data_IF_385066239886
#
_entry.id   IF_385066239886
#
_cell.length_a   1.000
_cell.length_b   1.000
_cell.length_c   1.000
_cell.angle_alpha   90.00
_cell.angle_beta   90.00
_cell.angle_gamma   90.00
#
_symmetry.space_group_name_H-M   'P 1'
#
loop_
_entity.id
_entity.type
_entity.pdbx_description
1 polymer ?
#
# COMPACT_ATOMS: atom_id res chain seq x y z
N UNK A 1 -11.24 -0.79 -21.85
CA UNK A 1 -11.96 -0.13 -20.38
C UNK A 1 -11.02 -1.01 -18.93
N UNK A 2 -11.05 -0.32 -18.26
CA UNK A 2 -9.63 -0.49 -17.61
C UNK A 2 -8.43 0.17 -17.28
N UNK A 3 -8.45 0.46 -18.23
CA UNK A 3 -6.80 1.36 -18.79
C UNK A 3 -6.02 1.95 -17.35
N UNK A 4 -5.12 2.11 -17.02
CA UNK A 4 -4.68 2.99 -16.27
C UNK A 4 -3.38 3.13 -17.44
N UNK A 5 -3.33 4.65 -16.62
CA UNK A 5 -1.72 5.13 -17.33
C UNK A 5 -0.61 4.49 -16.65
N UNK A 6 0.55 4.38 -17.01
CA UNK A 6 1.82 4.24 -16.33
C UNK A 6 2.83 5.06 -16.84
N UNK A 7 3.66 5.15 -15.42
CA UNK A 7 4.99 5.99 -15.69
C UNK A 7 6.01 4.99 -15.24
N UNK A 8 7.29 5.19 -15.41
CA UNK A 8 8.49 4.82 -15.06
C UNK A 8 9.16 5.76 -14.27
N UNK A 9 9.51 5.29 -12.76
CA UNK A 9 10.48 6.23 -11.79
C UNK A 9 11.34 5.90 -12.25
N UNK A 10 12.64 6.80 -11.90
CA UNK A 10 14.46 6.45 -11.36
C UNK A 10 14.36 5.28 -10.33
N UNK A 11 14.93 4.02 -10.03
CA UNK A 11 14.78 3.25 -9.24
C UNK A 11 15.95 3.25 -9.25
N UNK A 12 15.89 3.69 -7.26
CA UNK A 12 17.13 4.31 -6.72
C UNK A 12 17.55 4.08 -5.26
N UNK A 13 17.99 4.39 -4.22
CA UNK A 13 18.20 4.29 -3.00
C UNK A 13 18.04 5.58 -2.58
N UNK A 14 17.61 6.39 -1.99
CA UNK A 14 17.71 7.76 -1.44
C UNK A 14 17.76 7.51 0.30
N UNK A 15 18.63 8.40 1.11
CA UNK A 15 18.54 8.71 2.37
C UNK A 15 17.28 9.38 2.94
N UNK A 16 16.65 8.75 4.07
CA UNK A 16 16.06 9.55 4.29
C UNK A 16 15.78 10.25 5.82
N UNK A 17 15.38 11.32 5.77
CA UNK A 17 15.22 11.42 7.57
C UNK A 17 13.93 11.81 8.02
N UNK A 18 13.09 11.43 9.13
CA UNK A 18 11.99 11.89 9.97
C UNK A 18 11.84 13.14 9.83
N UNK A 19 11.30 13.93 9.61
CA UNK A 19 10.77 15.47 9.57
C UNK A 19 9.42 15.24 11.08
N UNK A 20 8.60 14.48 10.80
CA UNK A 20 7.53 14.48 11.85
C UNK A 20 7.20 13.04 11.92
N UNK A 21 6.64 13.05 13.32
CA UNK A 21 5.56 11.82 13.78
C UNK A 21 4.41 12.21 14.46
N UNK A 22 3.21 11.49 14.06
CA UNK A 22 2.17 11.85 14.33
C UNK A 22 1.32 10.24 14.54
N UNK A 23 0.27 10.24 15.68
CA UNK A 23 -0.94 9.00 15.10
C UNK A 23 -1.75 10.11 14.39
N UNK A 24 -2.50 8.70 13.39
CA UNK A 24 -3.45 8.68 13.05
C UNK A 24 -4.18 7.12 13.06
N UNK A 25 -4.96 7.53 13.97
CA UNK A 25 -5.93 6.21 14.10
C UNK A 25 -5.22 5.14 14.55
N UNK A 26 -5.08 4.23 14.35
CA UNK A 26 -4.53 3.23 14.62
C UNK A 26 -2.75 2.94 13.83
N UNK A 27 -2.46 3.97 13.20
CA UNK A 27 -1.49 4.33 12.45
C UNK A 27 -0.37 5.29 13.11
N UNK A 28 1.12 5.15 12.90
CA UNK A 28 1.98 5.86 13.04
C UNK A 28 2.35 6.56 11.75
N UNK A 29 1.99 7.44 11.75
CA UNK A 29 2.26 8.43 10.57
C UNK A 29 4.14 9.04 10.85
N UNK A 30 4.71 8.77 10.10
CA UNK A 30 6.25 9.48 9.77
C UNK A 30 6.07 10.04 8.54
N UNK A 31 6.69 11.61 7.97
CA UNK A 31 6.86 11.99 7.20
C UNK A 31 8.56 12.00 7.44
N UNK A 32 8.45 11.71 5.98
CA UNK A 32 10.22 11.70 5.57
C UNK A 32 10.16 12.84 4.29
N UNK A 33 11.86 13.25 4.66
CA UNK A 33 11.94 14.01 3.79
C UNK A 33 13.78 13.82 3.76
N UNK A 34 14.60 14.29 2.93
CA UNK A 34 15.33 14.17 2.14
C UNK A 34 16.42 15.19 0.88
N UNK A 35 17.80 15.08 0.92
CA UNK A 35 18.19 15.64 -0.12
C UNK A 35 17.53 14.86 -1.65
N UNK A 36 17.91 13.72 -1.53
CA UNK A 36 18.30 12.65 -2.58
C UNK A 36 16.39 12.59 -3.23
N UNK A 37 15.71 13.51 -2.36
CA UNK A 37 14.33 13.39 -2.78
C UNK A 37 13.45 14.27 -4.15
N UNK A 38 14.34 15.13 -4.48
CA UNK A 38 14.63 15.93 -5.38
C UNK A 38 13.29 15.55 -6.47
N UNK A 39 13.88 13.99 -7.42
CA UNK A 39 13.52 13.43 -7.93
C UNK A 39 12.51 12.63 -7.91
N UNK A 40 11.99 12.77 -6.63
CA UNK A 40 10.53 11.53 -5.71
C UNK A 40 9.42 11.72 -6.32
N UNK A 41 9.12 10.50 -7.16
CA UNK A 41 7.75 10.54 -7.30
C UNK A 41 6.98 9.32 -7.09
N UNK A 42 5.60 9.69 -7.04
CA UNK A 42 4.65 8.56 -6.64
C UNK A 42 3.20 9.01 -6.88
N UNK A 43 2.56 9.16 -7.88
CA UNK A 43 1.81 9.27 -9.20
C UNK A 43 0.18 8.47 -9.14
N UNK A 44 0.65 6.94 -8.20
CA UNK A 44 -0.32 6.01 -8.59
C UNK A 44 -1.13 5.11 -7.41
N UNK A 45 -2.11 4.74 -7.19
CA UNK A 45 -2.36 4.42 -5.91
C UNK A 45 -2.26 3.35 -5.04
N UNK A 46 -1.50 2.34 -6.20
CA UNK A 46 -0.40 0.98 -6.09
C UNK A 46 0.64 1.12 -5.93
N UNK A 47 1.20 2.48 -5.77
CA UNK A 47 2.88 2.38 -5.36
C UNK A 47 3.27 2.11 -4.51
N UNK A 48 4.58 1.80 -4.41
CA UNK A 48 5.09 1.09 -3.03
C UNK A 48 6.64 1.43 -2.94
N UNK A 49 7.17 1.63 -2.25
CA UNK A 49 8.44 2.05 -1.13
C UNK A 49 8.97 0.86 -0.43
N UNK A 50 10.12 0.24 -0.53
CA UNK A 50 10.60 -0.54 0.03
C UNK A 50 11.64 0.21 1.12
N UNK A 51 11.02 0.49 2.54
CA UNK A 51 11.74 1.82 3.63
C UNK A 51 12.66 0.23 4.05
N UNK A 52 14.10 0.73 4.63
CA UNK A 52 14.93 -0.28 5.14
C UNK A 52 15.11 0.52 6.57
N UNK A 53 14.80 -0.09 8.09
CA UNK A 53 15.31 -0.12 9.48
C UNK A 53 16.25 -0.24 9.59
N UNK A 54 16.53 0.43 10.81
CA UNK A 54 17.72 -0.15 11.86
C UNK A 54 16.69 -1.67 12.06
N UNK A 55 18.34 -2.25 12.28
CA UNK A 55 18.46 -3.71 13.18
C UNK A 55 17.74 -3.38 14.32
N UNK A 56 16.91 -3.97 14.84
CA UNK A 56 16.27 -4.13 16.15
C UNK A 56 17.15 -4.13 17.34
N UNK A 57 17.99 -4.88 17.45
CA UNK A 57 18.77 -5.59 18.08
C UNK A 57 20.22 -4.72 18.23
N UNK A 58 20.56 -3.63 17.52
CA UNK A 58 22.43 -3.58 16.97
C UNK A 58 21.92 -2.27 17.06
N UNK A 59 20.75 -1.30 16.27
CA UNK A 59 20.57 -0.40 15.84
C UNK A 59 21.26 0.46 14.59
N UNK A 60 22.10 -1.02 14.07
CA UNK A 60 22.74 -0.45 12.56
C UNK A 60 21.82 -0.65 11.63
N UNK A 61 21.49 0.78 10.90
CA UNK A 61 21.05 0.68 9.65
C UNK A 61 21.79 0.01 8.35
N UNK A 62 21.43 -1.09 8.29
CA UNK A 62 22.07 -1.91 6.75
C UNK A 62 21.19 -1.97 5.41
N UNK A 63 21.20 -1.27 4.58
CA UNK A 63 20.37 -0.94 3.52
C UNK A 63 21.07 -0.32 2.29
N UNK A 64 20.40 -1.07 1.27
CA UNK A 64 20.79 -0.51 -0.28
C UNK A 64 21.23 0.80 -0.24
N UNK A 65 22.51 0.67 -1.43
CA UNK A 65 23.39 2.28 -1.70
C UNK A 65 22.56 2.64 -3.37
N UNK A 66 22.72 3.96 -3.21
CA UNK A 66 22.43 4.20 -4.98
C UNK A 66 23.69 4.05 -5.99
N UNK A 67 23.41 3.78 -6.95
CA UNK A 67 24.74 3.39 -7.79
C UNK A 67 24.10 4.21 -9.25
N UNK A 68 24.81 4.57 -10.09
CA UNK A 68 24.72 5.03 -11.48
C UNK A 68 24.43 4.15 -12.53
N UNK A 69 25.05 2.62 -12.38
CA UNK A 69 25.03 1.52 -13.58
C UNK A 69 23.96 1.00 -12.99
N UNK A 70 23.79 0.32 -11.92
CA UNK A 70 23.54 -0.85 -11.41
C UNK A 70 21.56 -0.26 -10.70
N UNK A 71 21.67 1.02 -10.62
CA UNK A 71 20.65 2.15 -9.68
C UNK A 71 20.37 1.49 -8.41
N UNK A 72 20.82 0.06 -7.84
CA UNK A 72 20.80 0.00 -6.57
C UNK A 72 21.83 -1.13 -5.78
N UNK A 73 22.85 -0.68 -4.95
CA UNK A 73 23.93 -1.96 -4.86
C UNK A 73 23.17 -2.18 -3.35
N UNK A 74 23.10 -3.77 -3.33
CA UNK A 74 22.61 -4.57 -1.97
C UNK A 74 23.80 -4.62 -1.00
N UNK A 75 23.42 -4.39 0.25
CA UNK A 75 24.52 -4.92 1.47
C UNK A 75 24.97 -5.98 0.96
N UNK A 76 25.71 -6.92 1.29
CA UNK A 76 26.21 -7.91 2.21
C UNK A 76 25.62 -7.95 3.68
N UNK A 77 24.71 -8.90 3.97
CA UNK A 77 24.61 -8.92 5.34
C UNK A 77 22.54 -8.66 5.16
N UNK A 78 21.85 -9.23 6.80
CA UNK A 78 20.63 -9.03 6.70
C UNK A 78 20.11 -7.61 7.10
N UNK A 79 18.92 -7.50 5.90
CA UNK A 79 18.26 -5.83 6.17
C UNK A 79 16.90 -6.25 6.47
N UNK A 80 16.81 -5.17 7.14
CA UNK A 80 14.80 -4.84 7.53
C UNK A 80 13.97 -4.18 6.99
N UNK A 81 13.76 -4.65 5.50
CA UNK A 81 12.75 -3.81 4.80
C UNK A 81 11.73 -3.98 4.83
N UNK A 82 10.81 -3.01 4.52
CA UNK A 82 9.33 -3.47 4.17
C UNK A 82 8.66 -2.08 3.01
N UNK A 83 7.63 -2.86 2.35
CA UNK A 83 7.40 -1.95 1.57
C UNK A 83 5.91 -1.32 2.07
N UNK A 84 5.79 -0.14 1.75
CA UNK A 84 4.51 0.64 2.41
C UNK A 84 4.50 1.88 0.82
N UNK A 85 2.64 1.90 0.98
CA UNK A 85 2.26 2.98 -0.07
C UNK A 85 2.92 4.46 0.43
N UNK A 86 3.18 5.94 -0.24
CA UNK A 86 3.86 7.09 0.14
C UNK A 86 2.49 7.38 -0.29
N UNK A 87 2.48 8.29 0.77
CA UNK A 87 1.25 9.63 0.63
C UNK A 87 1.84 10.79 0.70
N UNK A 88 0.85 12.15 0.05
CA UNK A 88 1.09 12.86 0.40
C UNK A 88 2.70 13.82 0.07
N UNK A 89 2.70 13.00 -1.08
CA UNK A 89 3.90 13.73 -1.96
C UNK A 89 3.65 14.93 -1.93
N UNK A 90 4.96 15.80 -1.33
CA UNK A 90 4.89 17.49 -1.40
C UNK A 90 6.26 17.89 -1.40
N UNK A 91 5.94 18.92 -2.28
CA UNK A 91 7.11 19.69 -2.02
C UNK A 91 7.29 20.83 -0.77
N UNK A 92 8.54 20.72 0.18
CA UNK A 92 8.33 21.83 1.28
C UNK A 92 9.77 22.69 1.06
N UNK A 93 10.13 23.59 2.10
CA UNK A 93 10.94 24.15 2.40
C UNK A 93 12.23 23.40 2.62
N UNK A 94 12.21 22.36 2.93
CA UNK A 94 13.33 21.51 2.88
C UNK A 94 13.62 20.43 1.78
N UNK A 95 13.01 20.63 0.67
CA UNK A 95 12.87 19.87 -0.37
C UNK A 95 11.36 18.75 -0.19
N UNK A 96 11.67 17.60 -1.46
CA UNK A 96 10.37 16.95 -1.44
C UNK A 96 10.08 15.89 -0.10
N UNK A 97 8.95 15.79 0.31
CA UNK A 97 8.49 14.68 1.17
C UNK A 97 7.31 13.97 1.20
N UNK A 98 6.80 12.98 1.79
CA UNK A 98 6.36 12.18 1.40
C UNK A 98 5.79 11.25 3.07
N UNK A 99 4.69 11.10 3.46
CA UNK A 99 4.50 10.54 4.40
C UNK A 99 3.96 8.91 3.96
N UNK A 100 4.40 7.94 5.60
CA UNK A 100 4.16 7.09 5.64
C UNK A 100 3.32 6.72 6.42
N UNK A 101 2.11 5.94 6.67
CA UNK A 101 1.39 5.32 8.05
C UNK A 101 1.85 3.28 8.51
N UNK A 102 2.14 3.86 9.20
CA UNK A 102 2.49 2.31 9.77
C UNK A 102 1.33 1.47 10.74
N UNK A 103 1.05 0.38 10.33
CA UNK A 103 0.06 0.37 10.66
C UNK A 103 0.48 -0.53 12.70
N UNK A 104 -0.16 0.06 13.55
CA UNK A 104 0.32 -1.07 14.85
C UNK A 104 -0.34 -1.95 14.87
N UNK A 105 0.17 -2.94 15.59
CA UNK A 105 -0.38 -4.53 15.74
C UNK A 105 0.11 -4.86 17.00
N UNK A 106 -0.17 -5.89 17.89
CA UNK A 106 -0.22 -6.68 18.80
C UNK A 106 1.33 -7.17 18.70
N UNK A 107 1.41 -7.99 17.64
CA UNK A 107 2.87 -8.52 17.62
C UNK A 107 3.84 -7.50 16.34
N UNK A 108 4.66 -6.78 17.09
CA UNK A 108 5.21 -5.84 15.80
C UNK A 108 6.47 -6.52 15.08
N UNK A 109 6.34 -6.36 14.19
CA UNK A 109 7.64 -6.58 13.48
C UNK A 109 8.67 -5.46 13.26
N UNK A 110 9.78 -5.35 12.63
CA UNK A 110 10.72 -4.86 12.95
C UNK A 110 10.46 -3.10 12.48
N UNK A 111 9.74 -3.39 11.70
CA UNK A 111 9.17 -1.49 11.32
C UNK A 111 7.82 -1.05 12.05
N UNK A 112 6.65 -2.16 12.55
CA UNK A 112 6.16 -1.44 13.68
C UNK A 112 6.55 -1.23 14.84
N UNK A 113 7.78 -1.68 15.37
CA UNK A 113 8.42 -2.06 16.39
C UNK A 113 9.22 -0.55 16.74
N UNK A 114 9.80 -0.38 15.54
CA UNK A 114 10.35 1.11 15.22
C UNK A 114 9.66 2.22 15.10
N UNK A 115 8.86 2.42 14.40
CA UNK A 115 7.32 3.40 14.34
C UNK A 115 6.95 3.91 15.52
N UNK A 116 6.76 2.80 17.19
CA UNK A 116 6.60 3.16 18.14
C UNK A 116 7.30 4.30 18.77
N UNK A 117 8.44 4.08 18.18
CA UNK A 117 9.57 4.95 18.54
C UNK A 117 10.25 6.31 18.19
N UNK A 118 9.46 5.99 16.83
CA UNK A 118 10.11 7.00 15.87
C UNK A 118 10.42 8.36 16.71
N UNK A 119 11.71 9.25 15.89
CA UNK A 119 11.50 10.09 16.45
C UNK A 119 12.37 11.23 15.10
N UNK A 120 11.92 12.46 15.17
CA UNK A 120 12.50 13.27 14.29
C UNK A 120 13.93 13.43 14.58
N UNK A 121 14.52 13.22 13.59
CA UNK A 121 16.17 12.99 12.86
C UNK A 121 16.08 11.55 13.33
N UNK A 122 15.26 11.21 12.77
CA UNK A 122 15.64 9.14 12.59
C UNK A 122 15.91 8.83 11.13
N UNK A 123 16.99 7.95 11.04
CA UNK A 123 17.39 7.83 9.45
C UNK A 123 16.79 6.70 8.90
N UNK A 124 16.52 6.55 7.87
CA UNK A 124 16.21 5.10 6.99
C UNK A 124 16.37 5.22 5.24
N UNK A 125 16.69 4.12 5.07
CA UNK A 125 16.58 4.52 3.34
C UNK A 125 15.22 3.74 2.48
N UNK A 126 14.91 4.47 1.63
CA UNK A 126 14.10 4.33 0.53
C UNK A 126 14.28 3.84 -0.64
N UNK A 127 13.99 2.95 -0.68
CA UNK A 127 14.08 2.49 -2.14
C UNK A 127 12.91 2.17 -3.03
N UNK A 128 12.94 2.90 -4.20
CA UNK A 128 11.62 3.14 -5.29
C UNK A 128 10.59 4.31 -5.22
N UNK A 129 9.27 4.23 -5.35
CA UNK A 129 8.89 3.42 -6.55
C UNK A 129 9.58 2.95 -7.96
N UNK A 130 8.84 1.56 -8.20
CA UNK A 130 9.73 1.88 -10.02
C UNK A 130 9.20 2.18 -10.70
N UNK A 131 7.72 2.32 -10.68
CA UNK A 131 6.73 3.56 -11.54
C UNK A 131 5.11 3.37 -10.98
N UNK A 132 4.79 4.24 -11.75
CA UNK A 132 3.15 4.09 -11.06
C UNK A 132 2.32 3.82 -11.79
N UNK A 133 1.02 3.00 -11.33
CA UNK A 133 -0.05 3.17 -12.29
C UNK A 133 -1.19 3.56 -11.88
N UNK A 134 -1.74 4.71 -12.54
CA UNK A 134 -2.90 5.56 -12.44
C UNK A 134 -4.23 4.41 -11.63
N UNK A 135 -5.24 5.16 -11.48
CA UNK A 135 -6.30 4.61 -11.08
C UNK A 135 -7.14 4.43 -12.52
N UNK A 136 -8.08 3.58 -12.81
CA UNK A 136 -8.94 3.67 -14.42
C UNK A 136 -9.79 4.78 -14.48
N UNK A 137 -9.53 5.72 -15.64
CA UNK A 137 -10.74 6.94 -15.55
C UNK A 137 -11.80 6.45 -16.23
N UNK A 138 -12.21 5.35 -16.20
CA UNK A 138 -13.27 4.79 -17.46
C UNK A 138 -14.56 4.07 -16.46
N UNK A 139 -14.15 3.64 -15.12
CA UNK A 139 -14.48 3.08 -13.95
C UNK A 139 -16.12 3.73 -13.85
N UNK A 140 -17.16 3.15 -14.08
CA UNK A 140 -18.21 3.42 -13.63
C UNK A 140 -18.60 3.08 -11.75
N UNK A 141 -17.81 2.42 -11.57
CA UNK A 141 -18.07 1.79 -10.67
C UNK A 141 -16.47 0.88 -9.71
N UNK A 142 -16.26 1.17 -8.50
CA UNK A 142 -15.53 0.46 -7.86
C UNK A 142 -15.12 0.12 -6.73
N UNK A 143 -14.80 -1.18 -6.53
CA UNK A 143 -15.15 -1.78 -5.15
C UNK A 143 -13.71 -1.90 -5.10
N UNK A 144 -13.52 -1.58 -3.65
CA UNK A 144 -12.17 -1.27 -2.83
C UNK A 144 -12.28 -2.52 -1.86
N UNK A 145 -11.03 -3.31 -1.42
CA UNK A 145 -11.52 -4.49 -0.69
C UNK A 145 -10.07 -4.52 0.20
N UNK A 146 -10.27 -4.18 1.53
CA UNK A 146 -9.14 -3.99 2.11
C UNK A 146 -8.99 -3.93 3.56
N UNK A 147 -8.18 -4.47 4.05
CA UNK A 147 -7.49 -4.71 5.50
C UNK A 147 -6.98 -3.48 5.95
N UNK A 148 -6.77 -3.41 7.28
CA UNK A 148 -5.87 -1.89 7.69
C UNK A 148 -3.96 -1.51 7.44
N UNK A 149 -3.54 -2.69 6.67
CA UNK A 149 -2.67 -2.52 5.80
C UNK A 149 -2.92 -1.85 4.66
N UNK A 150 -3.97 -2.15 3.96
CA UNK A 150 -3.78 -1.41 2.58
C UNK A 150 -5.25 -0.14 2.24
N UNK A 151 -5.31 0.40 3.11
CA UNK A 151 -6.14 1.40 3.64
C UNK A 151 -5.41 2.57 3.03
N UNK A 152 -3.72 3.13 3.52
CA UNK A 152 -3.36 3.97 2.70
C UNK A 152 -3.63 3.59 0.87
N UNK A 153 -3.20 2.72 0.38
CA UNK A 153 -3.52 2.54 -1.20
C UNK A 153 -5.57 2.78 -1.24
N UNK A 154 -6.20 2.43 -0.93
CA UNK A 154 -7.55 2.97 -0.78
C UNK A 154 -7.67 4.33 -0.72
N UNK A 155 -6.86 4.67 -0.22
CA UNK A 155 -7.00 6.43 0.27
C UNK A 155 -6.65 7.51 -0.58
N UNK A 156 -5.66 7.04 -1.55
CA UNK A 156 -4.77 7.40 -2.86
C UNK A 156 -5.76 6.98 -3.97
N UNK A 157 -6.82 5.61 -4.15
CA UNK A 157 -7.84 5.23 -4.97
C UNK A 157 -8.92 5.98 -5.33
N UNK A 158 -9.48 6.30 -3.73
CA UNK A 158 -10.76 8.08 -3.46
C UNK A 158 -9.74 8.86 -4.56
N UNK A 159 -8.86 9.61 -3.86
CA UNK A 159 -8.10 10.63 -4.53
C UNK A 159 -8.10 10.81 -6.01
N UNK A 160 -7.26 9.38 -6.79
CA UNK A 160 -6.91 9.34 -8.18
C UNK A 160 -8.48 8.84 -9.13
N UNK A 161 -9.41 8.32 -8.33
CA UNK A 161 -10.35 8.10 -9.49
C UNK A 161 -11.53 9.12 -10.04
N UNK A 162 -12.45 9.22 -10.76
CA UNK A 162 -13.31 10.06 -11.03
C UNK A 162 -14.25 10.22 -10.32
N UNK A 163 -14.49 11.96 -10.21
CA UNK A 163 -15.79 11.97 -9.24
C UNK A 163 -16.73 11.25 -9.17
N UNK A 164 -17.30 11.26 -10.71
CA UNK A 164 -18.38 10.40 -11.25
C UNK A 164 -18.49 8.64 -10.82
N UNK A 165 -17.43 8.03 -10.84
CA UNK A 165 -16.73 6.58 -10.34
C UNK A 165 -17.44 6.40 -8.68
N UNK A 166 -18.63 5.62 -8.50
CA UNK A 166 -19.21 5.29 -7.33
C UNK A 166 -18.45 4.55 -6.45
N UNK A 167 -17.67 4.44 -5.40
CA UNK A 167 -16.74 3.88 -4.38
C UNK A 167 -17.63 2.69 -3.79
N UNK A 168 -17.38 1.40 -3.69
CA UNK A 168 -17.77 1.18 -2.07
C UNK A 168 -16.75 0.37 -1.89
N UNK A 169 -16.24 0.53 -0.51
CA UNK A 169 -15.25 -0.12 0.38
C UNK A 169 -15.77 -1.21 1.09
N UNK A 170 -14.81 -2.42 1.20
CA UNK A 170 -15.29 -3.50 1.75
C UNK A 170 -14.31 -3.94 3.06
N UNK A 171 -14.35 -3.15 4.32
CA UNK A 171 -13.16 -3.94 4.88
C UNK A 171 -13.77 -5.40 5.85
N UNK A 172 -12.54 -5.76 5.16
CA UNK A 172 -12.30 -7.37 6.33
C UNK A 172 -10.94 -7.23 7.45
N UNK A 173 -10.79 -8.50 7.72
CA UNK A 173 -10.10 -8.71 9.13
C UNK A 173 -10.34 -8.37 10.40
N UNK A 174 -9.58 -7.65 10.72
CA UNK A 174 -9.62 -6.89 12.30
C UNK A 174 -9.82 -5.23 11.38
N UNK A 175 -9.50 -5.04 10.45
CA UNK A 175 -10.62 -3.61 9.99
C UNK A 175 -12.10 -3.54 10.11
N UNK A 176 -12.80 -2.62 11.38
CA UNK A 176 -13.81 -2.15 11.40
C UNK A 176 -14.29 -0.99 10.28
N UNK A 177 -15.42 -0.89 9.98
CA UNK A 177 -16.10 -0.16 9.19
C UNK A 177 -15.59 1.20 9.75
N UNK A 178 -16.07 1.38 10.52
CA UNK A 178 -15.78 2.91 11.59
C UNK A 178 -14.45 3.05 11.47
N UNK A 179 -13.38 2.31 11.25
CA UNK A 179 -12.39 2.86 11.59
C UNK A 179 -11.76 2.88 9.99
N UNK A 180 -12.50 2.06 9.47
CA UNK A 180 -11.87 2.52 7.10
C UNK A 180 -12.86 3.57 7.48
N UNK A 181 -14.37 4.47 7.75
CA UNK A 181 -14.39 5.45 7.58
C UNK A 181 -13.78 6.65 7.98
N UNK A 182 -13.66 6.50 9.05
CA UNK A 182 -12.76 7.63 9.85
C UNK A 182 -11.21 7.92 9.02
N UNK A 183 -10.44 6.54 8.60
CA UNK A 183 -9.32 6.70 8.33
C UNK A 183 -9.30 7.51 6.50
N UNK A 184 -10.29 6.91 6.10
CA UNK A 184 -10.41 7.44 4.43
C UNK A 184 -11.26 8.97 4.09
N UNK A 185 -11.68 9.49 5.55
CA UNK A 185 -11.86 10.12 5.53
C UNK A 185 -11.81 11.62 4.26
N UNK A 186 -12.70 11.45 3.10
CA UNK A 186 -12.83 12.24 2.13
C UNK A 186 -13.94 13.34 1.52
N UNK A 187 -13.92 14.14 0.78
CA UNK A 187 -14.82 15.34 0.47
C UNK A 187 -15.53 14.46 -0.57
N UNK A 188 -14.97 12.93 -1.27
CA UNK A 188 -15.74 12.18 -2.02
C UNK A 188 -17.06 11.18 -1.37
N UNK A 189 -18.18 11.21 -1.88
CA UNK A 189 -18.69 10.46 -1.14
C UNK A 189 -18.38 8.61 -1.43
N UNK A 190 -18.57 7.72 -0.48
CA UNK A 190 -18.13 6.73 -0.87
C UNK A 190 -18.94 5.94 -0.04
N UNK A 191 -19.30 4.59 0.20
CA UNK A 191 -20.04 3.44 1.22
C UNK A 191 -18.73 2.73 1.80
N UNK A 192 -18.99 2.50 3.37
CA UNK A 192 -17.95 1.33 3.57
C UNK A 192 -18.88 0.42 4.15
N UNK A 193 -18.46 -0.58 4.02
CA UNK A 193 -19.29 -2.44 4.13
C UNK A 193 -18.12 -3.12 5.44
N UNK A 194 -18.33 -3.80 5.87
CA UNK A 194 -17.54 -4.23 6.84
C UNK A 194 -18.01 -6.11 7.02
N UNK A 195 -17.10 -6.66 6.56
CA UNK A 195 -17.14 -8.50 6.13
C UNK A 195 -17.12 -8.75 7.55
N UNK A 196 -18.00 -9.31 8.16
CA UNK A 196 -18.02 -9.99 9.46
C UNK A 196 -18.08 -11.40 9.68
N UNK A 197 -17.96 -12.24 8.06
CA UNK A 197 -17.71 -13.30 8.30
C UNK A 197 -16.75 -13.75 6.72
N UNK A 198 -17.67 -14.65 5.43
CA UNK A 198 -16.58 -14.57 4.27
C UNK A 198 -16.81 -13.78 3.20
N UNK A 199 -15.50 -13.28 3.11
CA UNK A 199 -15.63 -12.49 2.44
C UNK A 199 -16.16 -12.03 0.75
N UNK A 200 -15.90 -13.67 0.52
CA UNK A 200 -17.05 -13.97 -0.64
C UNK A 200 -18.38 -13.45 -0.75
N UNK A 201 -18.86 -13.79 0.47
CA UNK A 201 -19.86 -13.60 0.59
C UNK A 201 -20.62 -11.99 0.48
N UNK A 202 -19.91 -11.22 1.28
CA UNK A 202 -20.14 -9.82 1.22
C UNK A 202 -19.49 -9.49 0.24
N UNK A 203 -18.55 -9.82 -0.96
CA UNK A 203 -18.43 -9.31 -1.91
C UNK A 203 -19.35 -9.25 -2.93
N UNK A 204 -19.98 -10.64 -3.23
CA UNK A 204 -21.19 -11.38 -3.44
C UNK A 204 -22.58 -10.23 -3.53
N UNK A 205 -22.59 -10.28 -2.37
CA UNK A 205 -23.91 -9.25 -1.87
C UNK A 205 -23.76 -7.30 -2.92
N UNK A 206 -22.18 -7.11 -2.91
CA UNK A 206 -22.10 -5.82 -3.35
C UNK A 206 -22.04 -5.80 -4.62
N UNK A 207 -22.57 -7.39 -5.24
CA UNK A 207 -22.32 -7.81 -6.71
C UNK A 207 -21.53 -6.83 -8.06
N UNK A 208 -20.12 -7.39 -7.83
CA UNK A 208 -19.46 -6.48 -8.80
C UNK A 208 -19.43 -7.30 -10.26
N UNK A 209 -19.91 -6.12 -11.10
CA UNK A 209 -20.27 -6.64 -12.46
C UNK A 209 -18.92 -6.50 -13.63
N UNK A 210 -19.34 -6.48 -14.86
CA UNK A 210 -18.19 -5.61 -16.13
C UNK A 210 -18.06 -4.70 -15.89
N UNK A 211 -18.90 -3.22 -15.39
CA UNK A 211 -18.77 -2.31 -15.54
C UNK A 211 -17.75 -1.59 -13.74
N UNK A 212 -17.32 -2.60 -13.00
CA UNK A 212 -16.94 -2.61 -11.43
C UNK A 212 -15.30 -3.05 -11.69
N UNK A 213 -14.45 -1.79 -11.37
CA UNK A 213 -13.26 -2.00 -10.99
C UNK A 213 -13.14 -2.46 -9.76
N UNK A 214 -11.99 -3.54 -9.56
CA UNK A 214 -12.17 -4.31 -8.19
C UNK A 214 -10.59 -3.65 -7.96
N UNK A 215 -10.26 -2.91 -7.03
CA UNK A 215 -8.93 -3.03 -6.05
C UNK A 215 -9.11 -4.13 -4.55
N UNK A 216 -8.36 -5.28 -4.61
CA UNK A 216 -7.86 -5.83 -3.43
C UNK A 216 -6.78 -6.10 -2.62
N UNK A 217 -6.85 -5.74 -1.53
CA UNK A 217 -4.82 -5.87 -0.80
C UNK A 217 -5.40 -5.87 0.67
N UNK A 218 -4.31 -6.89 1.13
CA UNK A 218 -4.09 -7.27 2.62
C UNK A 218 -3.90 -8.23 2.46
N UNK A 219 -4.29 -9.38 3.87
CA UNK A 219 -4.17 -10.57 4.29
C UNK A 219 -3.77 -11.75 2.70
N UNK A 220 -3.32 -12.35 2.49
CA UNK A 220 -3.36 -13.21 1.22
C UNK A 220 -3.64 -14.19 0.87
N UNK A 221 -4.42 -14.73 2.05
CA UNK A 221 -5.10 -16.16 2.45
C UNK A 221 -6.53 -15.83 2.55
N UNK A 222 -6.78 -14.93 2.83
CA UNK A 222 -8.53 -14.15 3.21
C UNK A 222 -8.44 -13.43 1.60
N UNK A 223 -8.00 -13.25 0.58
CA UNK A 223 -8.70 -13.09 -0.49
C UNK A 223 -8.06 -13.50 -1.75
N UNK A 224 -7.35 -15.14 -1.31
CA UNK A 224 -7.30 -16.20 -2.14
C UNK A 224 -8.60 -16.98 -3.01
N UNK A 225 -9.73 -17.14 -1.69
CA UNK A 225 -11.10 -17.65 -2.47
C UNK A 225 -11.89 -16.07 -3.35
N UNK A 226 -11.70 -14.82 -2.64
CA UNK A 226 -12.40 -13.71 -3.23
C UNK A 226 -11.67 -13.62 -4.80
N UNK A 227 -10.29 -14.09 -5.00
CA UNK A 227 -10.05 -13.44 -6.19
C UNK A 227 -10.57 -14.96 -7.55
N UNK A 228 -10.69 -16.01 -6.92
CA UNK A 228 -11.42 -17.58 -7.31
C UNK A 228 -12.66 -16.84 -8.05
N UNK A 229 -13.43 -16.58 -7.05
CA UNK A 229 -14.93 -15.81 -7.58
C UNK A 229 -14.81 -14.39 -8.47
N UNK A 230 -14.38 -13.96 -8.55
CA UNK A 230 -14.38 -12.42 -9.07
C UNK A 230 -13.71 -12.81 -10.40
N UNK A 231 -12.31 -13.69 -10.87
CA UNK A 231 -11.84 -13.76 -11.94
C UNK A 231 -12.18 -15.32 -12.46
N UNK A 232 -12.65 -16.38 -12.03
CA UNK A 232 -13.49 -17.84 -12.34
C UNK A 232 -14.39 -17.91 -12.12
N UNK A 233 -15.68 -17.68 -11.46
CA UNK A 233 -17.59 -17.77 -11.37
C UNK A 233 -17.71 -16.42 -12.09
N UNK A 234 -16.90 -15.45 -11.81
CA UNK A 234 -18.00 -14.06 -12.36
C UNK A 234 -16.63 -13.76 -13.99
N UNK A 235 -15.84 -14.48 -14.04
CA UNK A 235 -14.85 -14.30 -15.15
C UNK A 235 -14.67 -12.66 -15.43
N UNK A 236 -14.01 -11.75 -14.41
CA UNK A 236 -14.19 -10.06 -14.44
C UNK A 236 -12.79 -10.75 -14.97
N UNK A 237 -11.91 -9.38 -16.00
CA UNK A 237 -10.80 -9.29 -16.91
C UNK A 237 -9.52 -8.83 -15.69
N UNK A 238 -8.35 -9.87 -15.98
CA UNK A 238 -7.22 -9.15 -15.35
C UNK A 238 -7.12 -7.43 -15.00
N UNK A 239 -7.20 -6.67 -16.15
CA UNK A 239 -7.35 -5.30 -16.22
C UNK A 239 -8.45 -4.56 -15.38
N UNK A 240 -9.20 -5.22 -14.87
CA UNK A 240 -10.66 -4.73 -14.31
C UNK A 240 -10.03 -5.26 -12.44
N UNK A 241 -9.58 -6.33 -12.11
CA UNK A 241 -9.38 -6.98 -10.92
C UNK A 241 -7.87 -6.86 -10.80
N UNK A 242 -6.99 -5.78 -9.60
CA UNK A 242 -6.26 -5.49 -9.10
C UNK A 242 -5.93 -6.09 -7.64
N UNK A 243 -5.27 -7.35 -7.32
CA UNK A 243 -5.14 -8.15 -6.55
C UNK A 243 -3.62 -8.28 -5.84
N UNK A 244 -3.59 -7.50 -4.32
CA UNK A 244 -1.84 -7.91 -3.65
C UNK A 244 -2.10 -8.73 -2.80
N UNK A 245 -1.41 -9.35 -2.05
CA UNK A 245 -1.09 -9.99 -0.54
C UNK A 245 -0.87 -9.56 -0.09
N UNK A 246 -0.68 -8.48 0.82
CA UNK A 246 0.65 -7.29 1.13
C UNK A 246 1.39 -7.73 2.51
N UNK A 247 0.36 -9.31 3.39
CA UNK A 247 0.83 -10.20 4.18
C UNK A 247 0.46 -11.38 4.37
N UNK A 248 0.99 -12.74 5.09
CA UNK A 248 0.40 -13.82 4.88
C UNK A 248 0.63 -13.89 6.60
N UNK A 249 -0.73 -14.68 6.77
CA UNK A 249 -0.38 -14.89 8.99
C UNK A 249 0.17 -16.10 9.07
N UNK A 250 1.32 -15.84 9.88
CA UNK A 250 2.78 -16.86 10.14
C UNK A 250 3.71 -16.61 9.14
N UNK A 251 4.07 -16.16 8.12
CA UNK A 251 4.79 -15.93 7.38
C UNK A 251 5.44 -14.76 7.78
N UNK A 252 6.77 -14.71 7.64
CA UNK A 252 7.52 -13.05 8.30
C UNK A 252 8.16 -12.93 6.63
N UNK A 253 8.34 -11.27 6.47
CA UNK A 253 8.81 -10.78 5.20
C UNK A 253 7.94 -11.27 3.87
N UNK A 254 6.60 -11.27 4.18
CA UNK A 254 5.87 -11.77 2.97
C UNK A 254 6.69 -11.22 1.48
N UNK A 255 6.74 -11.77 0.35
CA UNK A 255 7.09 -11.80 -0.57
C UNK A 255 5.90 -11.09 -1.32
N UNK A 256 4.92 -9.69 -1.74
CA UNK A 256 3.79 -9.10 -2.26
C UNK A 256 3.46 -8.96 -3.48
N UNK A 257 4.79 -9.54 -4.46
CA UNK A 257 4.54 -9.67 -5.91
C UNK A 257 4.37 -11.26 -5.94
N UNK A 258 4.57 -12.34 -4.91
CA UNK A 258 4.37 -13.55 -4.75
C UNK A 258 2.49 -13.54 -5.01
N UNK A 259 2.45 -14.70 -6.15
CA UNK A 259 0.63 -14.79 -6.81
C UNK A 259 -0.31 -15.03 -5.07
N UNK A 260 -1.11 -14.53 -5.32
CA UNK A 260 -2.28 -14.62 -4.37
C UNK A 260 -2.60 -16.25 -4.07
N UNK A 261 -2.74 -16.58 -5.65
CA UNK A 261 -3.15 -17.85 -5.68
C UNK A 261 -1.92 -19.02 -6.52
N UNK A 262 -0.90 -19.49 -6.03
CA UNK A 262 0.14 -20.47 -6.64
C UNK A 262 -0.59 -21.52 -7.49
N UNK A 263 -2.12 -21.68 -7.41
CA UNK A 263 -2.03 -22.70 -8.35
C UNK A 263 -3.28 -22.18 -9.32
N UNK A 264 -3.36 -21.02 -9.22
CA UNK A 264 -4.29 -19.79 -10.29
C UNK A 264 -3.47 -18.66 -10.52
N UNK A 265 -2.21 -18.24 -10.43
CA UNK A 265 -1.35 -17.35 -10.90
C UNK A 265 -1.79 -16.06 -11.68
N UNK A 266 -2.44 -16.18 -12.53
CA UNK A 266 -2.73 -14.89 -13.96
C UNK A 266 -3.91 -14.19 -13.33
#
# INVERSE_FOLDING_TARGET
MFERERTRHRFTARTATVSAVETVGAYVRVTLTGPDFADFASTGPTDHVRVFFPNPLTGELLAPVADEEEGVIRPDGPTFGRDFTPLNVRDTDGGRSFDLDVLRHPDPGPAAAWAEHAQVGDRLVVVGPRGSAGAPQDAERALLVVDGTSLPAASRFLDDLPESTSVDVLAFGDLTGDAAESYLASERAFAVFEAAGDLVTEARDLAPDAGTFVFAAGEASALTPLRRYLRRELGLSAAQVVMSGYWRRGVVAWDHHAPIDPYDPD
#
